data_IF_131054223602
#
_entry.id   IF_131054223602
#
_cell.length_a   1.000
_cell.length_b   1.000
_cell.length_c   1.000
_cell.angle_alpha   90.00
_cell.angle_beta   90.00
_cell.angle_gamma   90.00
#
_symmetry.space_group_name_H-M   'P 1'
#
loop_
_entity.id
_entity.type
_entity.pdbx_description
1 polymer ?
#
# COMPACT_ATOMS: atom_id res chain seq x y z
N UNK A 1 -9.71 -11.47 -3.97
CA UNK A 1 -9.75 -10.65 -2.70
C UNK A 1 -10.63 -9.60 -2.98
N UNK A 2 -11.58 -8.95 -1.53
CA UNK A 2 -12.81 -8.13 -2.27
C UNK A 2 -11.69 -6.93 -2.19
N UNK A 3 -12.33 -5.97 -2.70
CA UNK A 3 -11.65 -4.53 -3.16
C UNK A 3 -12.02 -3.57 -1.73
N UNK A 4 -10.97 -3.28 -1.36
CA UNK A 4 -10.83 -2.32 -0.29
C UNK A 4 -11.76 -0.68 -0.78
N UNK A 5 -11.94 -0.37 0.10
CA UNK A 5 -11.89 1.23 0.11
C UNK A 5 -11.50 2.04 0.70
N UNK A 6 -10.75 2.89 0.06
CA UNK A 6 -9.95 3.93 1.19
C UNK A 6 -10.14 5.53 1.43
N UNK A 7 -10.06 6.12 2.14
CA UNK A 7 -10.21 7.70 1.90
C UNK A 7 -9.20 8.23 1.81
N UNK A 8 -9.00 8.82 0.65
CA UNK A 8 -7.95 9.67 0.60
C UNK A 8 -7.95 11.07 0.99
N UNK A 9 -9.15 11.82 1.29
CA UNK A 9 -9.85 13.09 1.11
C UNK A 9 -11.22 13.56 1.51
N UNK A 10 -11.49 14.09 2.23
CA UNK A 10 -12.97 14.23 3.18
C UNK A 10 -14.11 13.90 1.88
N UNK A 11 -14.81 12.87 1.71
CA UNK A 11 -15.44 12.66 1.23
C UNK A 11 -15.09 12.05 -0.82
N UNK A 12 -13.80 11.52 -0.55
CA UNK A 12 -13.11 11.09 -1.82
C UNK A 12 -12.76 9.43 -1.28
N UNK A 13 -13.59 8.53 -1.06
CA UNK A 13 -13.26 7.42 -1.18
C UNK A 13 -12.75 6.41 -2.77
N UNK A 14 -11.72 5.86 -2.52
CA UNK A 14 -10.88 5.05 -4.02
C UNK A 14 -10.63 3.52 -3.62
N UNK A 15 -11.54 2.88 -4.46
CA UNK A 15 -11.26 1.70 -4.74
C UNK A 15 -9.65 1.26 -5.21
N UNK A 16 -9.31 0.48 -3.70
CA UNK A 16 -7.93 0.45 -3.92
C UNK A 16 -7.86 -0.76 -4.89
N UNK A 17 -7.03 -0.39 -5.77
CA UNK A 17 -6.57 -1.64 -7.35
C UNK A 17 -6.10 -2.90 -6.71
N UNK A 18 -6.14 -3.70 -6.88
CA UNK A 18 -5.68 -5.35 -6.90
C UNK A 18 -3.70 -5.13 -6.49
N UNK A 19 -3.47 -5.42 -5.25
CA UNK A 19 -2.17 -5.49 -5.41
C UNK A 19 -1.62 -6.87 -4.22
N UNK A 20 -1.85 -7.60 -4.76
CA UNK A 20 -1.55 -9.05 -4.21
C UNK A 20 -0.21 -9.09 -4.10
N UNK A 21 1.02 -8.60 -5.02
CA UNK A 21 2.59 -8.30 -4.57
C UNK A 21 2.56 -7.74 -3.44
N UNK A 22 1.82 -6.26 -3.53
CA UNK A 22 2.58 -5.36 -2.86
C UNK A 22 2.07 -5.98 -1.24
N UNK A 23 1.06 -6.32 -1.04
CA UNK A 23 0.03 -7.01 0.62
C UNK A 23 1.01 -8.21 0.93
N UNK A 24 2.06 -9.03 0.23
CA UNK A 24 2.46 -10.07 -0.04
C UNK A 24 4.14 -9.28 0.59
N UNK A 25 4.85 -8.60 0.03
CA UNK A 25 5.66 -7.38 0.15
C UNK A 25 5.89 -7.16 1.56
N UNK A 26 5.01 -6.69 2.34
CA UNK A 26 4.67 -5.92 3.37
C UNK A 26 4.91 -7.09 4.63
N UNK A 27 4.02 -8.40 4.24
CA UNK A 27 4.30 -9.90 5.23
C UNK A 27 5.72 -9.97 5.17
N UNK A 28 6.78 -10.23 4.12
CA UNK A 28 8.21 -10.35 3.79
C UNK A 28 8.64 -9.28 4.92
N UNK A 29 8.48 -8.45 4.90
CA UNK A 29 9.07 -7.31 5.62
C UNK A 29 8.98 -7.47 7.37
N UNK A 30 7.58 -7.84 7.52
CA UNK A 30 7.29 -7.97 8.93
C UNK A 30 7.90 -9.43 9.69
N UNK A 31 8.40 -10.36 8.70
CA UNK A 31 9.14 -11.34 9.52
C UNK A 31 10.38 -11.33 9.30
N UNK A 32 10.93 -10.64 8.74
CA UNK A 32 12.43 -9.99 8.74
C UNK A 32 12.93 -8.90 9.56
N UNK A 33 11.64 -8.13 10.17
CA UNK A 33 12.08 -6.93 10.74
C UNK A 33 12.14 -5.16 9.81
N UNK A 34 11.59 -4.41 9.95
CA UNK A 34 11.69 -3.08 9.27
C UNK A 34 13.03 -2.48 10.25
N UNK A 35 14.48 -2.87 10.26
CA UNK A 35 15.12 -2.45 11.22
C UNK A 35 16.14 -1.44 10.10
N UNK A 36 15.92 -1.47 8.60
CA UNK A 36 16.57 -0.78 7.60
C UNK A 36 15.83 -0.39 6.51
N UNK A 37 15.73 0.78 6.39
CA UNK A 37 14.49 1.82 5.74
C UNK A 37 14.57 0.92 4.32
N UNK A 38 13.18 1.22 4.22
CA UNK A 38 12.56 0.25 2.87
C UNK A 38 12.13 1.49 1.80
N UNK A 39 12.91 1.50 0.51
CA UNK A 39 12.58 2.24 -0.39
C UNK A 39 11.79 1.97 -1.33
N UNK A 40 10.65 2.18 -1.54
CA UNK A 40 9.31 2.37 -2.11
C UNK A 40 9.24 3.17 -3.65
N UNK A 41 9.89 2.74 -4.65
CA UNK A 41 9.94 3.29 -6.25
C UNK A 41 8.65 2.84 -7.15
N UNK A 42 8.64 4.26 -8.12
CA UNK A 42 7.80 3.88 -9.35
C UNK A 42 7.39 5.40 -9.50
N UNK A 43 6.72 5.42 -11.07
CA UNK A 43 6.21 6.45 -11.56
C UNK A 43 5.22 7.66 -9.77
N UNK A 44 5.08 8.92 -10.59
CA UNK A 44 4.00 9.43 -9.78
C UNK A 44 2.76 9.41 -10.14
N UNK A 45 1.89 9.14 -9.27
CA UNK A 45 0.54 8.49 -8.97
C UNK A 45 0.46 6.85 -8.68
N UNK A 46 1.36 6.26 -8.98
CA UNK A 46 1.30 4.69 -9.04
C UNK A 46 1.24 4.74 -7.78
N UNK A 47 0.31 5.54 -6.42
CA UNK A 47 0.12 4.78 -5.26
C UNK A 47 0.90 3.91 -4.47
N UNK A 48 1.89 4.57 -4.52
CA UNK A 48 3.25 4.29 -3.36
C UNK A 48 2.65 4.71 -2.07
N UNK A 49 2.11 5.70 -1.65
CA UNK A 49 1.39 6.27 -0.41
C UNK A 49 0.33 5.39 -0.16
N UNK A 50 -0.33 5.47 -1.12
CA UNK A 50 -1.71 4.70 -0.89
C UNK A 50 -1.49 3.30 -0.21
N UNK A 51 -0.72 2.78 -1.03
CA UNK A 51 -0.41 1.09 -0.21
C UNK A 51 0.08 1.28 0.92
N UNK A 52 0.88 2.25 1.79
CA UNK A 52 1.28 1.93 2.82
C UNK A 52 0.13 2.19 3.99
N UNK A 53 -0.44 3.34 3.66
CA UNK A 53 -1.21 4.03 4.61
C UNK A 53 -2.99 2.93 4.67
N UNK A 54 -2.78 1.80 4.97
CA UNK A 54 -3.85 0.87 4.95
C UNK A 54 -4.85 1.26 6.00
N UNK A 55 -4.88 2.77 6.61
CA UNK A 55 -5.88 2.77 7.83
C UNK A 55 -6.85 3.36 7.39
#
# INVERSE_FOLDING_TARGET
MKRVRLPFLPGLEVEFADRGRGVQQVLEWAERGTRFPIVVFGPEGCGKTAWLKQA
#
